data_IF_971175456632
#
_entry.id   IF_971175456632
#
_cell.length_a   1.000
_cell.length_b   1.000
_cell.length_c   1.000
_cell.angle_alpha   90.00
_cell.angle_beta   90.00
_cell.angle_gamma   90.00
#
_symmetry.space_group_name_H-M   'P 1'
#
loop_
_entity.id
_entity.type
_entity.pdbx_description
1 polymer ?
#
# COMPACT_ATOMS: atom_id res chain seq x y z
N UNK A 1 -3.91 27.75 -4.99
CA UNK A 1 -2.06 27.47 -5.00
C UNK A 1 -2.29 26.67 -5.79
N UNK A 2 -1.87 25.84 -6.73
CA UNK A 2 -1.50 25.24 -7.80
C UNK A 2 -0.04 24.28 -7.60
N UNK A 3 0.75 25.03 -6.92
CA UNK A 3 2.23 24.47 -6.79
C UNK A 3 2.80 23.93 -5.68
N UNK A 4 1.79 23.83 -4.66
CA UNK A 4 2.79 22.65 -3.85
C UNK A 4 2.74 20.99 -4.08
N UNK A 5 4.43 21.03 -3.75
CA UNK A 5 4.47 19.68 -3.84
C UNK A 5 3.46 18.25 -3.80
N UNK A 6 2.52 18.41 -3.00
CA UNK A 6 1.12 17.15 -2.99
C UNK A 6 0.65 17.45 -3.74
N UNK A 7 0.15 18.82 -4.76
CA UNK A 7 -0.54 18.60 -5.97
C UNK A 7 0.01 17.96 -7.22
N UNK A 8 0.86 17.31 -7.46
CA UNK A 8 1.48 16.55 -8.01
C UNK A 8 1.37 15.75 -7.76
N UNK A 9 1.26 14.93 -6.41
CA UNK A 9 1.42 13.64 -5.89
C UNK A 9 -0.34 12.72 -6.73
N UNK A 10 -0.82 13.92 -5.92
CA UNK A 10 -2.51 13.50 -6.36
C UNK A 10 -2.65 12.54 -7.38
N UNK A 11 -1.95 13.04 -8.63
CA UNK A 11 -2.61 12.60 -9.64
C UNK A 11 -2.26 11.27 -10.33
N UNK A 12 -1.12 11.09 -9.28
CA UNK A 12 -0.28 9.40 -9.30
C UNK A 12 -1.38 8.67 -8.14
N UNK A 13 -1.32 9.28 -7.06
CA UNK A 13 -2.49 8.11 -6.14
C UNK A 13 -4.01 8.39 -7.29
N UNK A 14 -4.11 9.04 -7.81
CA UNK A 14 -5.53 8.73 -8.43
C UNK A 14 -5.82 7.67 -9.33
N UNK A 15 -4.57 7.52 -10.14
CA UNK A 15 -4.34 6.85 -11.41
C UNK A 15 -3.82 5.09 -10.66
N UNK A 16 -3.36 5.27 -9.12
CA UNK A 16 -3.29 4.01 -8.77
C UNK A 16 -5.14 3.57 -8.42
N UNK A 17 -5.60 4.09 -8.03
CA UNK A 17 -7.25 3.86 -7.19
C UNK A 17 -8.11 3.47 -8.50
N UNK A 18 -7.54 4.12 -9.58
CA UNK A 18 -8.00 3.63 -10.86
C UNK A 18 -7.76 2.61 -11.56
N UNK A 19 -6.39 2.21 -11.03
CA UNK A 19 -5.98 0.65 -11.73
C UNK A 19 -6.53 -0.64 -11.09
N UNK A 20 -7.55 -0.71 -10.44
CA UNK A 20 -7.85 -1.80 -9.71
C UNK A 20 -9.57 -1.52 -9.80
N UNK A 21 -10.69 -2.71 -9.90
CA UNK A 21 -12.02 -2.47 -9.56
C UNK A 21 -11.88 -1.64 -8.32
N UNK A 22 -12.64 -0.93 -8.71
CA UNK A 22 -13.13 0.58 -8.34
C UNK A 22 -14.31 0.62 -6.92
N UNK A 23 -15.36 -0.29 -7.42
CA UNK A 23 -16.34 -0.30 -6.39
C UNK A 23 -16.64 -1.59 -5.69
N UNK A 24 -15.92 -2.31 -5.54
CA UNK A 24 -15.56 -3.55 -4.91
C UNK A 24 -15.00 -3.13 -3.49
N UNK A 25 -14.22 -1.34 -3.59
CA UNK A 25 -13.37 -1.14 -2.49
C UNK A 25 -13.61 -0.42 -1.39
N UNK A 26 -13.12 -1.74 -0.33
CA UNK A 26 -13.16 -1.11 1.14
C UNK A 26 -12.08 -0.63 1.96
N UNK A 27 -12.21 0.44 2.64
CA UNK A 27 -11.29 0.54 3.77
C UNK A 27 -11.17 -1.08 4.84
N UNK A 28 -9.84 -1.31 4.90
CA UNK A 28 -9.84 -2.65 5.65
C UNK A 28 -8.91 -2.36 6.62
N UNK A 29 -8.97 -2.07 8.02
CA UNK A 29 -7.40 -1.57 8.58
C UNK A 29 -7.33 -3.43 9.13
N UNK A 30 -8.09 -4.33 9.62
CA UNK A 30 -7.30 -5.21 9.43
C UNK A 30 -6.10 -5.96 8.99
N UNK A 31 -5.65 -5.80 7.61
CA UNK A 31 -4.77 -5.59 6.67
C UNK A 31 -3.26 -5.62 7.49
N UNK A 32 -3.47 -4.37 8.71
CA UNK A 32 -2.29 -3.92 9.41
C UNK A 32 -2.17 -5.14 10.71
N UNK A 33 -1.42 -5.95 11.09
CA UNK A 33 -1.24 -7.07 11.72
C UNK A 33 -0.80 -6.15 13.01
N UNK A 34 -0.69 -5.18 13.39
CA UNK A 34 -0.31 -4.82 14.66
C UNK A 34 -1.00 -2.92 14.74
N UNK A 35 0.43 -2.33 15.62
CA UNK A 35 -0.22 -0.88 15.74
C UNK A 35 -0.50 -0.09 14.87
N UNK A 36 -1.59 0.00 14.01
CA UNK A 36 -1.95 0.78 13.28
C UNK A 36 -1.16 2.35 13.25
N UNK A 37 -0.69 3.23 14.43
CA UNK A 37 -0.38 4.36 14.46
C UNK A 37 -0.91 5.32 14.48
N UNK A 38 -0.09 6.65 14.98
CA UNK A 38 -0.72 8.13 15.32
C UNK A 38 -0.12 8.65 14.09
N UNK A 39 -1.36 10.18 13.43
CA UNK A 39 -0.96 11.08 12.60
C UNK A 39 0.05 10.36 11.35
N UNK A 40 1.03 10.78 11.47
CA UNK A 40 2.27 10.62 10.28
C UNK A 40 2.75 9.22 10.67
N UNK A 41 2.76 8.56 11.57
CA UNK A 41 2.89 7.01 11.66
C UNK A 41 1.61 6.37 11.03
N UNK A 42 0.44 6.62 11.00
CA UNK A 42 -0.31 6.12 11.06
C UNK A 42 -0.78 5.09 9.13
N UNK A 43 -0.28 3.67 9.37
CA UNK A 43 -0.58 2.85 8.27
C UNK A 43 -2.30 3.40 7.47
N UNK A 44 -2.52 3.43 6.35
CA UNK A 44 -4.02 3.47 6.31
C UNK A 44 -3.93 2.18 4.85
N UNK A 45 -5.32 1.12 5.24
CA UNK A 45 -5.22 0.07 4.16
C UNK A 45 -6.26 0.20 3.62
N UNK A 46 -6.56 -0.32 2.08
CA UNK A 46 -8.00 -0.61 1.82
C UNK A 46 -8.09 -1.35 0.92
N UNK A 47 -9.17 -2.29 0.71
CA UNK A 47 -8.72 -3.61 -0.25
C UNK A 47 -9.99 -3.68 -1.53
N UNK A 48 -9.82 -4.69 -2.22
CA UNK A 48 -11.40 -4.90 -3.32
C UNK A 48 -11.20 -6.85 -2.86
N UNK A 49 -11.30 -7.48 -3.68
CA UNK A 49 -11.41 -9.08 -3.60
C UNK A 49 -10.16 -9.89 -4.38
N UNK A 50 -9.60 -9.18 -5.08
CA UNK A 50 -8.00 -9.46 -5.29
C UNK A 50 -7.04 -8.54 -5.17
N UNK A 51 -7.36 -7.98 -4.52
CA UNK A 51 -5.82 -6.68 -4.23
C UNK A 51 -6.32 -6.08 -2.99
N UNK A 52 -4.73 -5.36 -2.39
CA UNK A 52 -5.10 -4.72 -1.28
C UNK A 52 -3.78 -3.58 -1.45
N UNK A 53 -4.01 -2.06 -0.67
CA UNK A 53 -3.06 -1.30 -0.86
C UNK A 53 -2.99 -0.83 0.85
N UNK A 54 -1.67 -0.57 1.01
CA UNK A 54 -1.22 -0.53 2.61
C UNK A 54 -0.41 0.97 2.37
N UNK A 55 -0.75 2.43 2.83
CA UNK A 55 0.12 3.40 2.48
C UNK A 55 0.85 4.00 3.78
N UNK A 56 1.57 4.51 3.85
CA UNK A 56 3.07 5.10 4.43
C UNK A 56 3.24 6.33 4.24
N UNK A 57 3.21 7.35 5.07
CA UNK A 57 3.32 8.62 5.07
C UNK A 57 5.21 8.92 5.31
N UNK A 58 5.82 8.05 6.41
CA UNK A 58 7.16 8.48 6.49
C UNK A 58 8.05 7.24 5.96
N UNK A 59 7.69 6.34 5.99
CA UNK A 59 8.51 4.95 5.08
C UNK A 59 8.82 3.95 6.60
N UNK A 60 7.50 3.65 7.64
CA UNK A 60 7.90 2.94 8.57
C UNK A 60 7.54 1.46 7.99
N UNK A 61 7.89 0.75 8.70
CA UNK A 61 7.53 -0.84 8.67
C UNK A 61 5.96 -1.09 8.17
N UNK A 62 5.57 -2.02 7.52
CA UNK A 62 4.50 -2.45 7.38
C UNK A 62 4.37 -3.62 7.71
N UNK A 63 3.49 -4.35 8.90
CA UNK A 63 3.36 -5.53 9.92
C UNK A 63 1.67 -5.98 8.99
N UNK A 64 1.37 -6.86 8.27
CA UNK A 64 0.38 -7.05 7.11
C UNK A 64 0.38 -8.30 7.18
N UNK A 65 -1.24 -8.40 7.92
CA UNK A 65 -1.83 -9.69 7.85
C UNK A 65 -2.43 -9.89 6.31
N UNK A 66 -1.88 -11.12 6.20
CA UNK A 66 -1.80 -11.84 4.32
C UNK A 66 -3.28 -12.56 4.34
N UNK A 67 -3.89 -13.08 3.61
CA UNK A 67 -5.19 -13.81 3.36
C UNK A 67 -5.93 -13.59 3.71
N UNK A 68 -6.44 -11.94 3.36
CA UNK A 68 -7.76 -10.91 2.86
C UNK A 68 -7.89 -10.56 1.78
N UNK A 69 -7.30 -10.88 1.14
CA UNK A 69 -7.21 -11.16 -0.79
C UNK A 69 -7.60 -12.35 -1.24
N UNK A 70 -8.40 -12.50 -2.26
CA UNK A 70 -8.35 -13.93 -2.69
C UNK A 70 -7.24 -14.44 -3.38
N UNK A 71 -7.19 -15.48 -3.78
CA UNK A 71 -5.62 -16.21 -4.29
C UNK A 71 -4.84 -17.07 -2.94
N UNK A 72 -3.70 -18.04 -3.45
CA UNK A 72 -3.25 -18.67 -2.34
C UNK A 72 -1.62 -17.72 -2.51
N UNK A 73 -1.42 -17.01 -3.27
CA UNK A 73 -0.31 -16.51 -3.68
C UNK A 73 -0.57 -15.03 -3.96
N UNK A 74 -0.19 -13.73 -3.39
CA UNK A 74 0.20 -12.82 -3.56
C UNK A 74 1.23 -11.41 -4.45
N UNK A 75 1.36 -11.26 -5.36
CA UNK A 75 2.11 -10.53 -5.70
C UNK A 75 2.53 -8.98 -5.34
N UNK A 76 3.43 -8.47 -4.33
CA UNK A 76 3.82 -7.69 -3.72
C UNK A 76 4.69 -6.91 -4.94
N UNK A 77 4.35 -5.30 -4.35
CA UNK A 77 4.97 -3.82 -5.33
C UNK A 77 5.07 -3.11 -4.49
N UNK A 78 6.06 -2.16 -3.89
CA UNK A 78 6.26 -0.92 -4.10
C UNK A 78 5.83 0.27 -5.00
N UNK A 79 4.92 1.11 -4.85
CA UNK A 79 5.08 2.40 -5.65
C UNK A 79 4.78 3.33 -4.72
N UNK A 80 5.79 4.22 -5.07
CA UNK A 80 5.99 5.55 -5.23
C UNK A 80 5.16 6.41 -5.65
N UNK A 81 4.08 7.40 -4.98
CA UNK A 81 2.90 8.43 -4.95
C UNK A 81 3.97 10.11 -5.44
N UNK A 82 5.02 9.74 -5.19
CA UNK A 82 6.00 10.83 -5.89
C UNK A 82 5.94 10.84 -7.18
N UNK A 83 6.42 9.66 -7.98
CA UNK A 83 6.50 10.27 -9.25
C UNK A 83 5.98 8.52 -10.31
N UNK A 84 5.32 7.76 -9.15
CA UNK A 84 4.17 6.87 -10.20
C UNK A 84 4.41 5.53 -10.25
N UNK A 85 6.26 5.66 -10.07
CA UNK A 85 6.74 4.29 -10.29
C UNK A 85 6.38 2.71 -9.36
N UNK A 86 6.45 1.90 -10.16
CA UNK A 86 6.04 0.70 -9.38
C UNK A 86 7.50 -0.47 -9.07
N UNK A 87 8.07 -0.84 -8.29
CA UNK A 87 9.08 -1.81 -7.82
C UNK A 87 8.03 -3.25 -7.60
N UNK A 88 8.47 -4.28 -8.20
CA UNK A 88 7.83 -5.01 -7.83
C UNK A 88 9.02 -5.90 -6.78
N UNK A 89 8.52 -6.46 -5.58
CA UNK A 89 9.09 -7.09 -4.25
C UNK A 89 8.87 -8.83 -4.54
N UNK A 90 7.81 -9.52 -5.46
CA UNK A 90 7.77 -10.93 -5.70
C UNK A 90 6.75 -11.40 -5.46
N UNK A 91 6.42 -12.90 -5.12
CA UNK A 91 5.56 -13.23 -4.53
C UNK A 91 5.31 -13.92 -3.71
N UNK A 92 4.21 -13.84 -2.72
CA UNK A 92 4.35 -14.36 -1.58
C UNK A 92 3.43 -15.52 -1.28
N UNK A 93 2.97 -16.19 -0.41
CA UNK A 93 1.80 -17.32 0.03
C UNK A 93 1.02 -15.99 0.31
N UNK A 94 0.01 -16.22 0.52
CA UNK A 94 -1.41 -15.51 0.88
C UNK A 94 -2.00 -15.62 2.07
N UNK A 95 -1.14 -16.20 3.26
CA UNK A 95 -1.32 -16.12 4.42
C UNK A 95 -0.65 -15.81 5.24
N UNK A 96 -0.65 -15.94 6.94
CA UNK A 96 -0.06 -15.06 7.75
C UNK A 96 0.00 -13.75 7.75
N UNK A 97 1.03 -13.31 8.85
CA UNK A 97 1.89 -12.09 9.04
C UNK A 97 3.03 -11.95 7.79
N UNK A 98 3.30 -11.13 7.71
CA UNK A 98 4.80 -10.31 6.80
C UNK A 98 5.15 -9.23 7.10
N UNK A 99 6.59 -9.00 7.61
CA UNK A 99 6.66 -7.24 7.41
C UNK A 99 7.21 -7.07 6.09
N UNK A 100 6.57 -5.93 5.89
CA UNK A 100 7.14 -4.69 4.67
C UNK A 100 7.69 -3.47 4.54
N UNK A 101 8.96 -3.38 4.56
CA UNK A 101 9.86 -2.45 4.62
C UNK A 101 9.93 -1.69 3.27
N UNK A 102 9.82 -0.60 3.51
CA UNK A 102 9.71 0.28 2.59
C UNK A 102 11.40 0.92 2.18
N UNK A 103 11.41 1.54 1.00
CA UNK A 103 12.60 1.57 0.33
C UNK A 103 13.00 3.06 1.23
N UNK A 104 14.10 3.11 1.88
CA UNK A 104 15.13 4.48 2.30
C UNK A 104 14.59 4.39 3.94
N UNK A 105 15.02 5.36 4.20
CA UNK A 105 15.27 5.39 6.18
C UNK A 105 13.70 6.09 6.32
N UNK A 106 13.47 5.85 7.38
CA UNK A 106 12.10 6.75 8.04
C UNK A 106 12.37 8.00 8.42
N UNK A 107 11.60 8.73 7.75
CA UNK A 107 11.45 10.44 7.64
C UNK A 107 10.33 10.79 6.94
N UNK A 108 9.65 11.76 7.38
CA UNK A 108 8.60 12.63 7.03
C UNK A 108 8.39 13.04 5.30
N UNK A 109 7.64 12.25 4.44
CA UNK A 109 7.62 12.57 3.34
C UNK A 109 8.14 11.35 2.37
N UNK A 110 9.11 10.22 3.46
CA UNK A 110 9.35 9.20 2.80
C UNK A 110 8.26 8.02 2.04
N UNK A 111 6.75 8.59 1.61
CA UNK A 111 5.83 8.24 1.27
C UNK A 111 5.70 6.57 0.52
N UNK A 112 5.04 6.04 1.01
CA UNK A 112 5.16 4.54 0.01
C UNK A 112 3.63 3.50 -0.23
N UNK A 113 2.91 3.19 -1.32
CA UNK A 113 2.22 1.97 -1.01
C UNK A 113 2.69 0.79 -1.37
N UNK A 114 2.57 -0.11 -0.48
CA UNK A 114 2.28 -1.67 -0.63
C UNK A 114 1.34 -1.98 -1.79
N UNK A 115 1.63 -2.30 -2.66
CA UNK A 115 0.66 -3.27 -3.31
C UNK A 115 0.87 -4.54 -3.41
N UNK A 116 -0.52 -5.24 -2.97
CA UNK A 116 -0.49 -6.67 -3.19
C UNK A 116 -1.49 -6.95 -3.83
N UNK A 117 -1.15 -7.87 -5.05
CA UNK A 117 -2.06 -8.25 -6.26
C UNK A 117 -2.46 -10.12 -6.02
N UNK A 118 -3.47 -10.29 -6.38
CA UNK A 118 -3.73 -11.58 -6.23
C UNK A 118 -2.99 -12.25 -7.13
N UNK A 119 -2.14 -13.24 -7.15
CA UNK A 119 -1.84 -14.42 -8.26
C UNK A 119 -2.90 -15.71 -8.21
N UNK A 120 -3.95 -15.76 -9.68
CA UNK A 120 -4.70 -16.84 -9.73
C UNK A 120 -4.05 -17.84 -10.47
#
# INVERSE_FOLDING_TARGET
AINAPGSAQMQYLKQLMLSRPYFERVPDQSLVAGAVGEKYNRLTATRGKNYAFIYTYNGRNMPVNLGKIAGTKVKASWYSPRDGKTTVLGTFANKGMREFNPPGEQKDGNDWVLILDSVS
#
